data_IF_312075949965
#
_entry.id   IF_312075949965
#
_cell.length_a   1.000
_cell.length_b   1.000
_cell.length_c   1.000
_cell.angle_alpha   90.00
_cell.angle_beta   90.00
_cell.angle_gamma   90.00
#
_symmetry.space_group_name_H-M   'P 1'
#
loop_
_entity.id
_entity.type
_entity.pdbx_description
1 polymer ?
#
# COMPACT_ATOMS: atom_id res chain seq x y z
N UNK A 1 50.49 18.51 -15.46
CA UNK A 1 50.59 19.90 -14.10
C UNK A 1 49.35 19.14 -12.98
N UNK A 2 48.34 18.25 -12.79
CA UNK A 2 47.50 18.06 -12.21
C UNK A 2 47.44 17.55 -10.38
N UNK A 3 48.60 16.43 -10.91
CA UNK A 3 49.01 15.67 -9.60
C UNK A 3 50.38 16.58 -9.21
N UNK A 4 50.96 17.65 -9.35
CA UNK A 4 51.42 18.51 -8.38
C UNK A 4 51.19 19.51 -7.58
N UNK A 5 49.60 19.68 -7.85
CA UNK A 5 48.81 20.74 -6.95
C UNK A 5 48.47 20.16 -5.72
N UNK A 6 47.85 18.75 -6.19
CA UNK A 6 47.62 18.30 -4.78
C UNK A 6 48.34 17.75 -3.44
N UNK A 7 49.54 17.69 -4.21
CA UNK A 7 50.92 17.38 -3.14
C UNK A 7 51.09 18.90 -2.38
N UNK A 8 50.88 19.77 -2.44
CA UNK A 8 50.80 21.26 -2.13
C UNK A 8 50.16 21.54 -0.97
N UNK A 9 48.53 20.81 -1.02
CA UNK A 9 47.73 21.29 -0.03
C UNK A 9 47.88 20.40 0.89
N UNK A 10 48.16 19.38 1.25
CA UNK A 10 48.55 18.31 2.10
C UNK A 10 49.61 18.15 3.03
N UNK A 11 50.03 19.49 3.72
CA UNK A 11 51.24 19.33 5.22
C UNK A 11 50.61 20.56 5.81
N UNK A 12 49.97 19.69 7.02
CA UNK A 12 49.82 20.39 8.20
C UNK A 12 50.93 21.41 9.00
N UNK A 13 51.51 22.41 9.18
CA UNK A 13 52.76 23.08 9.63
C UNK A 13 52.39 22.66 11.32
N UNK A 14 53.49 21.95 11.84
CA UNK A 14 53.01 21.51 13.27
C UNK A 14 53.90 22.05 14.10
N UNK A 15 53.55 23.83 14.15
CA UNK A 15 54.13 24.64 14.87
C UNK A 15 53.37 25.96 14.95
N UNK A 16 51.82 25.65 14.45
CA UNK A 16 50.93 26.53 14.48
C UNK A 16 50.20 26.38 16.39
N UNK A 17 50.62 25.91 17.41
CA UNK A 17 49.87 25.01 18.12
C UNK A 17 50.82 25.72 19.51
N UNK A 18 49.69 27.30 19.71
CA UNK A 18 50.20 28.20 20.74
C UNK A 18 49.61 29.36 21.12
N UNK A 19 48.34 29.43 20.10
CA UNK A 19 47.67 31.05 20.93
C UNK A 19 46.62 31.06 21.70
N UNK A 20 47.02 30.47 23.29
CA UNK A 20 46.01 30.31 23.65
C UNK A 20 44.75 31.58 24.01
N UNK A 21 44.02 31.40 23.68
CA UNK A 21 42.77 31.99 23.76
C UNK A 21 42.23 31.41 25.48
N UNK A 22 42.23 32.33 26.37
CA UNK A 22 41.72 31.73 27.79
C UNK A 22 40.57 30.99 27.69
N UNK A 23 40.65 29.70 27.56
CA UNK A 23 39.21 28.97 27.89
C UNK A 23 38.63 29.49 29.25
N UNK A 24 37.94 29.85 29.46
CA UNK A 24 37.02 29.82 30.66
C UNK A 24 36.97 28.83 31.66
N UNK A 25 37.51 28.31 32.78
CA UNK A 25 37.10 27.05 33.41
C UNK A 25 35.45 27.24 33.81
N UNK A 26 34.68 26.64 33.15
CA UNK A 26 33.65 26.59 33.19
C UNK A 26 33.72 25.01 34.26
N UNK A 27 32.81 25.71 35.68
CA UNK A 27 32.87 24.14 36.20
C UNK A 27 32.19 22.93 36.09
N UNK A 28 32.04 21.81 35.71
CA UNK A 28 31.09 20.73 35.87
C UNK A 28 29.50 20.90 36.04
N UNK A 29 29.11 21.27 37.23
CA UNK A 29 28.26 21.90 37.56
C UNK A 29 27.47 23.37 36.73
N UNK A 30 28.33 24.17 35.49
CA UNK A 30 27.62 24.89 35.18
C UNK A 30 27.47 24.32 33.94
N UNK A 31 27.93 23.54 33.14
CA UNK A 31 27.75 22.67 32.16
C UNK A 31 26.54 21.39 32.32
N UNK A 32 26.29 21.38 33.29
CA UNK A 32 24.75 20.96 33.59
C UNK A 32 23.70 21.33 33.71
N UNK A 33 23.67 23.10 34.55
CA UNK A 33 22.51 23.55 34.42
C UNK A 33 22.51 24.20 33.00
N UNK A 34 23.65 24.24 32.02
CA UNK A 34 22.88 24.78 30.85
C UNK A 34 22.79 23.90 30.18
N UNK A 35 22.68 22.86 29.88
CA UNK A 35 22.34 21.59 29.60
C UNK A 35 20.83 21.65 30.60
N UNK A 36 20.27 21.11 31.65
CA UNK A 36 19.10 21.53 32.29
C UNK A 36 18.57 22.93 31.56
N UNK A 37 18.55 23.61 31.53
CA UNK A 37 18.08 24.97 30.66
C UNK A 37 18.06 24.80 28.93
N UNK A 38 18.48 24.65 28.65
CA UNK A 38 18.53 24.08 27.26
C UNK A 38 17.60 22.96 26.77
N UNK A 39 17.55 21.57 27.72
CA UNK A 39 16.56 20.97 27.69
C UNK A 39 15.41 21.19 28.03
N UNK A 40 15.41 22.65 29.14
CA UNK A 40 14.11 22.63 29.63
C UNK A 40 12.95 23.52 28.53
N UNK A 41 14.07 24.94 27.90
CA UNK A 41 13.45 25.08 26.71
C UNK A 41 13.47 24.61 25.58
N UNK A 42 14.23 23.73 24.97
CA UNK A 42 13.56 22.65 23.76
C UNK A 42 12.03 22.36 24.50
N UNK A 43 11.98 21.30 25.95
CA UNK A 43 10.35 20.84 25.64
C UNK A 43 9.34 22.20 25.93
N UNK A 44 10.22 23.21 26.45
CA UNK A 44 8.82 24.44 26.23
C UNK A 44 8.74 24.94 24.56
N UNK A 45 9.62 24.66 24.08
CA UNK A 45 9.24 24.58 22.01
C UNK A 45 8.49 24.04 21.71
N UNK A 46 9.03 22.61 22.20
CA UNK A 46 7.80 21.52 21.78
C UNK A 46 6.67 21.24 22.44
N UNK A 47 6.40 21.54 23.39
CA UNK A 47 5.08 21.89 23.78
C UNK A 47 4.23 23.10 23.02
N UNK A 48 4.98 24.29 22.78
CA UNK A 48 4.44 25.18 21.92
C UNK A 48 3.92 24.70 20.73
N UNK A 49 4.91 23.76 20.13
CA UNK A 49 4.65 23.15 18.31
C UNK A 49 3.39 22.00 18.56
N UNK A 50 3.36 21.18 19.92
CA UNK A 50 2.19 20.37 19.55
C UNK A 50 0.79 21.26 19.83
N UNK A 51 0.98 22.14 20.61
CA UNK A 51 -0.76 22.74 20.73
C UNK A 51 -0.61 23.11 19.51
N UNK A 52 0.35 23.92 18.48
CA UNK A 52 0.23 24.52 17.15
C UNK A 52 -0.52 23.46 16.16
N UNK A 53 -0.19 22.52 16.14
CA UNK A 53 -0.19 21.32 15.56
C UNK A 53 -1.79 21.04 15.80
N UNK A 54 -1.79 20.61 17.07
CA UNK A 54 -3.49 20.48 17.93
C UNK A 54 -4.54 21.34 17.20
N UNK A 55 -4.13 22.66 17.23
CA UNK A 55 -5.15 23.88 16.62
C UNK A 55 -5.18 23.70 15.57
N UNK A 56 -4.01 23.59 14.31
CA UNK A 56 -4.23 23.47 13.11
C UNK A 56 -5.13 22.26 12.36
N UNK A 57 -4.93 21.16 13.00
CA UNK A 57 -5.70 19.88 12.82
C UNK A 57 -7.46 19.80 13.67
N UNK A 58 -7.85 20.72 14.44
CA UNK A 58 -9.16 21.25 15.19
C UNK A 58 -9.64 22.30 14.08
N UNK A 59 -9.02 22.88 13.53
CA UNK A 59 -9.32 24.24 12.72
C UNK A 59 -9.06 23.52 11.14
N UNK A 60 -8.69 22.87 10.41
CA UNK A 60 -8.67 21.90 9.49
C UNK A 60 -9.74 20.89 8.94
N UNK A 61 -10.84 21.58 9.59
CA UNK A 61 -12.10 20.42 9.31
C UNK A 61 -12.33 20.80 8.14
N UNK A 62 -12.53 19.97 7.10
CA UNK A 62 -12.68 19.66 5.89
C UNK A 62 -14.24 19.80 5.38
N UNK A 63 -14.72 20.80 5.20
CA UNK A 63 -16.36 20.96 5.16
C UNK A 63 -17.16 20.40 4.11
N UNK A 64 -17.44 19.08 4.43
CA UNK A 64 -17.98 17.40 3.83
C UNK A 64 -19.62 18.21 2.80
N UNK A 65 -20.56 19.32 3.39
CA UNK A 65 -21.66 20.19 3.26
C UNK A 65 -21.77 20.01 1.24
N UNK A 66 -20.00 19.96 0.63
CA UNK A 66 -19.84 20.19 -0.62
C UNK A 66 -19.13 19.32 -1.12
N UNK A 67 -19.22 17.98 -0.64
CA UNK A 67 -18.59 16.57 -1.42
C UNK A 67 -19.88 16.00 -2.21
N UNK A 68 -19.64 16.06 -3.37
CA UNK A 68 -19.80 15.24 -5.01
C UNK A 68 -20.02 14.17 -4.55
N UNK A 69 -19.57 13.69 -3.20
CA UNK A 69 -19.90 11.86 -3.37
C UNK A 69 -21.16 11.98 -3.40
N UNK A 70 -22.33 12.49 -3.48
CA UNK A 70 -24.01 12.14 -3.06
C UNK A 70 -23.77 11.82 -4.63
N UNK A 71 -24.21 10.11 -4.76
CA UNK A 71 -24.78 9.35 -5.86
C UNK A 71 -25.88 9.86 -5.86
N UNK A 72 -26.81 10.75 -6.77
CA UNK A 72 -27.86 10.79 -7.27
C UNK A 72 -28.13 9.72 -8.52
N UNK A 73 -29.31 8.83 -7.91
CA UNK A 73 -30.06 8.13 -9.12
C UNK A 73 -31.12 7.74 -8.94
N UNK A 74 -32.12 8.00 -10.03
CA UNK A 74 -33.61 8.26 -10.15
C UNK A 74 -34.07 6.85 -10.77
N UNK A 75 -33.25 6.29 -11.20
CA UNK A 75 -33.26 4.30 -11.83
C UNK A 75 -32.59 3.47 -10.90
N UNK A 76 -33.11 2.21 -11.19
CA UNK A 76 -32.18 0.81 -10.64
C UNK A 76 -30.94 0.88 -11.67
N UNK A 77 -31.16 1.03 -13.06
CA UNK A 77 -29.90 0.96 -13.66
C UNK A 77 -29.45 2.02 -13.86
N UNK A 78 -29.69 3.62 -13.35
CA UNK A 78 -28.63 4.41 -13.04
C UNK A 78 -27.68 4.41 -11.80
N UNK A 79 -28.48 3.52 -10.23
CA UNK A 79 -28.24 3.57 -9.36
C UNK A 79 -26.52 2.71 -9.61
N UNK A 80 -27.49 1.35 -10.57
CA UNK A 80 -26.24 -0.02 -10.20
C UNK A 80 -24.68 0.88 -11.21
N UNK A 81 -25.10 1.73 -12.34
CA UNK A 81 -23.79 2.20 -13.38
C UNK A 81 -23.21 3.23 -12.19
N UNK A 82 -23.66 4.35 -11.23
CA UNK A 82 -23.14 4.92 -10.56
C UNK A 82 -21.93 4.13 -9.26
N UNK A 83 -22.86 3.23 -8.96
CA UNK A 83 -22.11 2.33 -8.13
C UNK A 83 -21.07 1.53 -8.55
N UNK A 84 -20.83 1.33 -9.64
CA UNK A 84 -20.04 0.06 -10.24
C UNK A 84 -18.92 0.97 -10.96
N UNK A 85 -17.90 1.49 -10.15
CA UNK A 85 -16.54 1.59 -9.93
C UNK A 85 -15.97 0.77 -10.90
N UNK A 86 -16.01 -0.47 -11.54
CA UNK A 86 -15.41 -1.51 -11.93
C UNK A 86 -15.03 -1.04 -13.71
N UNK A 87 -16.21 -0.55 -13.87
CA UNK A 87 -15.91 0.07 -15.45
C UNK A 87 -15.32 0.64 -16.44
N UNK A 88 -14.62 1.19 -15.49
CA UNK A 88 -13.28 1.94 -16.10
C UNK A 88 -11.84 1.60 -16.07
N UNK A 89 -12.29 0.04 -15.00
CA UNK A 89 -10.50 -0.59 -15.45
C UNK A 89 -11.38 -1.76 -16.66
N UNK A 90 -10.36 -1.56 -17.66
CA UNK A 90 -10.85 -2.64 -18.76
C UNK A 90 -11.13 -3.85 -18.11
N UNK A 91 -12.70 -4.37 -19.38
CA UNK A 91 -13.57 -5.61 -18.25
C UNK A 91 -12.39 -6.53 -18.40
N UNK A 92 -11.76 -7.51 -17.12
CA UNK A 92 -10.84 -8.05 -16.89
C UNK A 92 -11.38 -9.39 -17.98
N UNK A 93 -11.15 -9.51 -18.87
CA UNK A 93 -11.03 -10.13 -20.40
C UNK A 93 -10.05 -11.68 -19.83
N UNK A 94 -10.11 -12.20 -18.66
CA UNK A 94 -9.53 -13.19 -17.91
C UNK A 94 -10.83 -14.34 -18.20
N UNK A 95 -11.79 -14.43 -19.77
CA UNK A 95 -12.72 -15.36 -20.21
C UNK A 95 -11.87 -16.77 -19.69
N UNK A 96 -10.96 -16.92 -19.82
CA UNK A 96 -9.56 -18.21 -19.82
C UNK A 96 -9.43 -18.16 -18.18
N UNK A 97 -9.66 -17.60 -16.97
CA UNK A 97 -9.11 -17.68 -15.77
C UNK A 97 -10.98 -17.56 -15.19
N UNK A 98 -11.81 -17.26 -16.20
CA UNK A 98 -13.59 -18.01 -15.77
C UNK A 98 -13.85 -19.17 -16.40
N UNK A 99 -13.15 -19.42 -17.74
CA UNK A 99 -13.77 -20.78 -17.92
C UNK A 99 -12.78 -22.06 -17.01
N UNK A 100 -11.54 -21.31 -16.60
CA UNK A 100 -10.90 -22.50 -15.57
C UNK A 100 -11.60 -22.67 -14.25
N UNK A 101 -12.29 -21.35 -13.78
CA UNK A 101 -12.40 -21.66 -12.37
C UNK A 101 -13.98 -22.53 -12.45
N UNK A 102 -14.93 -21.80 -13.33
CA UNK A 102 -16.15 -22.67 -13.71
C UNK A 102 -15.99 -24.03 -13.89
N UNK A 103 -15.21 -24.31 -14.65
CA UNK A 103 -14.83 -25.56 -15.23
C UNK A 103 -14.25 -26.23 -13.68
N UNK A 104 -13.17 -25.61 -13.04
CA UNK A 104 -13.22 -26.22 -11.86
C UNK A 104 -14.04 -26.86 -10.51
N UNK A 105 -15.11 -25.81 -10.19
CA UNK A 105 -15.82 -25.52 -9.54
C UNK A 105 -17.32 -26.65 -10.14
N UNK A 106 -17.49 -27.42 -11.33
CA UNK A 106 -18.21 -28.17 -12.13
C UNK A 106 -17.29 -29.31 -11.36
N UNK A 107 -16.12 -29.67 -12.02
CA UNK A 107 -15.49 -30.66 -11.03
C UNK A 107 -15.57 -31.01 -10.29
N UNK A 108 -15.60 -30.50 -9.11
CA UNK A 108 -15.67 -30.74 -7.60
C UNK A 108 -16.99 -30.92 -7.45
N UNK A 109 -18.49 -30.71 -8.22
CA UNK A 109 -19.22 -30.91 -7.43
C UNK A 109 -19.80 -32.45 -8.10
N UNK A 110 -19.47 -32.24 -9.70
CA UNK A 110 -19.96 -33.73 -10.38
C UNK A 110 -18.55 -35.21 -10.12
N UNK A 111 -17.85 -34.71 -9.92
CA UNK A 111 -16.69 -36.12 -9.71
C UNK A 111 -17.17 -37.11 -8.67
N UNK A 112 -17.47 -36.46 -7.26
CA UNK A 112 -18.16 -37.75 -6.11
C UNK A 112 -19.43 -37.71 -6.73
N UNK A 113 -20.89 -37.42 -7.66
CA UNK A 113 -21.61 -38.05 -8.34
C UNK A 113 -21.32 -39.01 -9.62
N UNK A 114 -20.45 -38.87 -9.67
CA UNK A 114 -19.98 -39.79 -11.10
C UNK A 114 -19.49 -40.95 -10.71
N UNK A 115 -18.70 -41.11 -9.10
CA UNK A 115 -17.75 -41.68 -8.59
C UNK A 115 -18.73 -42.81 -8.04
N UNK A 116 -19.91 -42.58 -7.21
CA UNK A 116 -20.98 -43.58 -6.79
C UNK A 116 -22.31 -43.96 -7.81
N UNK A 117 -22.23 -43.29 -9.33
CA UNK A 117 -22.53 -43.89 -10.19
C UNK A 117 -21.98 -44.97 -11.01
N UNK A 118 -20.66 -44.65 -11.45
CA UNK A 118 -19.67 -45.62 -12.14
C UNK A 118 -18.62 -45.88 -11.58
N UNK A 119 -18.13 -47.02 -10.26
CA UNK A 119 -16.88 -46.91 -9.33
C UNK A 119 -16.61 -47.99 -10.49
N UNK A 120 -15.31 -47.61 -10.47
CA UNK A 120 -14.53 -48.36 -11.71
C UNK A 120 -14.05 -47.84 -12.52
N UNK A 121 -14.09 -46.94 -13.29
CA UNK A 121 -13.54 -45.69 -14.29
C UNK A 121 -12.40 -44.92 -13.75
N UNK A 122 -11.36 -44.94 -14.35
CA UNK A 122 -9.84 -43.95 -14.00
C UNK A 122 -10.92 -42.59 -13.95
N UNK A 123 -9.56 -41.91 -13.36
CA UNK A 123 -9.46 -40.15 -13.11
C UNK A 123 -9.44 -39.94 -14.28
N UNK A 124 -8.91 -39.92 -15.29
CA UNK A 124 -9.13 -39.50 -17.08
C UNK A 124 -10.33 -39.65 -17.42
N UNK A 125 -11.16 -40.77 -17.29
CA UNK A 125 -12.11 -41.15 -18.30
C UNK A 125 -13.52 -39.81 -17.27
N UNK A 126 -13.11 -40.15 -16.01
CA UNK A 126 -14.18 -39.43 -15.15
C UNK A 126 -14.07 -37.98 -15.86
N UNK A 127 -12.79 -37.21 -16.20
CA UNK A 127 -12.11 -36.13 -16.08
C UNK A 127 -12.61 -35.42 -17.47
N UNK A 128 -12.67 -36.59 -18.63
CA UNK A 128 -13.37 -36.69 -20.22
C UNK A 128 -15.01 -36.88 -19.95
N UNK A 129 -15.61 -37.07 -19.29
CA UNK A 129 -17.27 -37.11 -19.15
C UNK A 129 -17.82 -36.17 -18.67
N UNK A 130 -17.16 -35.37 -17.64
CA UNK A 130 -17.21 -34.24 -16.48
C UNK A 130 -17.15 -32.95 -18.07
N UNK A 131 -16.14 -32.90 -18.87
CA UNK A 131 -15.45 -32.13 -19.70
C UNK A 131 -16.78 -32.37 -20.53
N UNK A 132 -16.96 -33.41 -21.19
CA UNK A 132 -18.63 -33.37 -21.94
C UNK A 132 -19.57 -32.72 -21.56
N UNK A 133 -19.89 -32.95 -20.01
CA UNK A 133 -21.26 -32.57 -19.79
C UNK A 133 -20.88 -31.25 -19.59
N UNK A 134 -19.91 -30.29 -19.16
CA UNK A 134 -19.41 -28.80 -18.69
C UNK A 134 -19.61 -27.99 -20.23
N UNK A 135 -18.96 -28.81 -21.02
CA UNK A 135 -19.49 -27.99 -22.41
C UNK A 135 -20.98 -27.69 -22.35
N UNK A 136 -22.02 -28.52 -22.65
CA UNK A 136 -23.19 -28.50 -22.34
C UNK A 136 -24.21 -28.23 -21.24
N UNK A 137 -23.09 -27.52 -20.49
CA UNK A 137 -23.75 -26.70 -18.86
C UNK A 137 -24.04 -25.82 -19.43
N UNK A 138 -24.93 -25.25 -18.90
CA UNK A 138 -25.03 -23.27 -18.77
C UNK A 138 -24.34 -22.98 -17.86
N UNK A 139 -23.50 -23.64 -17.05
CA UNK A 139 -22.55 -22.54 -15.97
C UNK A 139 -21.39 -22.49 -17.17
N UNK A 140 -21.32 -23.11 -18.36
CA UNK A 140 -20.13 -22.46 -19.27
C UNK A 140 -20.77 -21.39 -19.71
N UNK A 141 -19.81 -19.77 -19.45
CA UNK A 141 -19.89 -18.72 -19.67
C UNK A 141 -20.01 -18.45 -21.50
N UNK A 142 -19.23 -19.98 -22.27
CA UNK A 142 -19.25 -19.88 -23.84
C UNK A 142 -20.78 -19.85 -24.25
N UNK A 143 -21.99 -20.65 -23.22
CA UNK A 143 -23.36 -20.32 -23.53
C UNK A 143 -24.18 -19.39 -23.27
N UNK A 144 -23.71 -18.76 -22.44
CA UNK A 144 -24.05 -17.49 -21.67
C UNK A 144 -24.53 -16.13 -22.81
N UNK A 145 -23.70 -16.08 -23.44
CA UNK A 145 -23.35 -15.26 -24.39
C UNK A 145 -24.49 -14.33 -25.17
N UNK A 146 -25.85 -14.63 -25.57
CA UNK A 146 -26.61 -14.13 -25.80
C UNK A 146 -28.16 -13.41 -25.21
#
# INVERSE_FOLDING_TARGET
>A
EEKEIEKVLKKPDKKANRVAIPVPKVTEAELQKEEEEQAEEAKKRQSRTVAEVEYERLVSVTNTNRDDSLIEARSVQEAIAQMSVADNLPPDRHTERWLKASFKAFEEAELPRLKEEKPGLTHNQYKDMIWKLWKKSPDNPLNQAS
#
